data_IF_405779455503
#
_entry.id   IF_405779455503
#
_cell.length_a   1.000
_cell.length_b   1.000
_cell.length_c   1.000
_cell.angle_alpha   90.00
_cell.angle_beta   90.00
_cell.angle_gamma   90.00
#
_symmetry.space_group_name_H-M   'P 1'
#
loop_
_entity.id
_entity.type
_entity.pdbx_description
1 polymer ?
#
# COMPACT_ATOMS: atom_id res chain seq x y z
N UNK A 1 -18.93 -8.65 8.80
CA UNK A 1 -17.76 -7.58 8.57
C UNK A 1 -18.28 -6.96 7.76
N UNK A 2 -17.25 -6.14 6.85
CA UNK A 2 -16.78 -5.67 5.27
C UNK A 2 -16.01 -6.94 4.80
N UNK A 3 -15.65 -6.92 3.74
CA UNK A 3 -14.84 -7.92 3.32
C UNK A 3 -13.64 -7.21 3.31
N UNK A 4 -13.62 -5.71 2.64
CA UNK A 4 -12.38 -5.35 2.19
C UNK A 4 -11.77 -4.90 3.51
N UNK A 5 -12.05 -5.10 4.71
CA UNK A 5 -11.31 -4.88 5.84
C UNK A 5 -10.78 -6.33 6.45
N UNK A 6 -10.45 -7.09 5.09
CA UNK A 6 -9.74 -8.36 5.11
C UNK A 6 -8.71 -8.60 4.10
N UNK A 7 -8.87 -7.15 2.68
CA UNK A 7 -8.10 -7.26 2.32
C UNK A 7 -6.18 -6.83 2.06
N UNK A 8 -5.15 -7.63 2.22
CA UNK A 8 -4.24 -7.33 2.38
C UNK A 8 -3.66 -8.43 3.83
N UNK A 9 -4.70 -8.84 4.45
CA UNK A 9 -4.34 -9.61 5.72
C UNK A 9 -4.53 -8.15 6.92
N UNK A 10 -5.03 -7.06 6.62
CA UNK A 10 -5.01 -5.82 8.11
C UNK A 10 -5.57 -5.92 8.76
N UNK A 11 -6.92 -6.70 8.51
CA UNK A 11 -7.40 -7.23 10.12
C UNK A 11 -6.93 -8.12 10.99
N UNK A 12 -5.87 -9.02 10.18
CA UNK A 12 -5.08 -10.23 10.56
C UNK A 12 -4.33 -9.29 11.54
N UNK A 13 -3.32 -8.61 11.05
CA UNK A 13 -2.42 -7.28 11.43
C UNK A 13 -2.78 -6.98 12.79
N UNK A 14 -4.31 -6.06 12.87
CA UNK A 14 -4.46 -5.48 13.71
C UNK A 14 -4.78 -6.23 15.14
N UNK A 15 -6.01 -7.57 14.62
CA UNK A 15 -5.84 -8.59 15.50
C UNK A 15 -5.26 -9.08 16.61
N UNK A 16 -3.43 -9.37 15.92
CA UNK A 16 -2.56 -9.92 16.16
C UNK A 16 -2.07 -8.99 17.34
N UNK A 17 -2.26 -7.67 16.72
CA UNK A 17 -1.39 -6.33 17.59
C UNK A 17 -2.38 -6.47 18.67
N UNK A 18 -3.72 -7.11 18.58
CA UNK A 18 -4.38 -6.36 19.74
C UNK A 18 -4.45 -7.70 20.52
N UNK A 19 -3.50 -8.45 20.77
CA UNK A 19 -3.22 -10.06 21.05
C UNK A 19 -4.52 -10.71 21.00
N UNK A 20 -5.72 -11.04 20.00
CA UNK A 20 -6.54 -11.69 19.45
C UNK A 20 -6.16 -12.89 18.41
N UNK A 21 -6.45 -14.00 18.17
CA UNK A 21 -6.79 -14.39 17.17
C UNK A 21 -6.85 -13.93 16.15
N UNK A 22 -5.73 -13.73 15.32
CA UNK A 22 -5.66 -13.62 13.80
C UNK A 22 -5.38 -14.51 12.78
N UNK A 23 -6.08 -15.84 12.68
CA UNK A 23 -6.68 -16.89 11.61
C UNK A 23 -8.50 -16.40 11.94
N UNK A 24 -8.53 -16.19 12.82
CA UNK A 24 -10.25 -15.79 12.46
C UNK A 24 -10.57 -14.32 13.15
N UNK A 25 -10.00 -12.92 12.40
CA UNK A 25 -9.77 -12.15 13.29
C UNK A 25 -11.37 -11.58 13.91
N UNK A 26 -11.93 -10.83 15.07
CA UNK A 26 -13.36 -10.03 15.05
C UNK A 26 -13.52 -9.40 14.41
N UNK A 27 -15.11 -9.36 13.64
CA UNK A 27 -15.68 -8.52 13.36
C UNK A 27 -15.42 -7.04 13.58
N UNK A 28 -14.80 -6.33 12.57
CA UNK A 28 -14.43 -4.77 12.93
C UNK A 28 -15.94 -4.39 12.38
N UNK A 29 -16.46 -3.51 13.28
CA UNK A 29 -17.67 -2.94 12.88
C UNK A 29 -17.30 -1.67 11.82
N UNK A 30 -17.30 -1.68 10.76
CA UNK A 30 -17.04 -0.58 9.85
C UNK A 30 -16.25 -0.55 8.70
N UNK A 31 -15.60 0.20 8.27
CA UNK A 31 -14.59 -0.17 7.34
C UNK A 31 -12.99 0.33 7.25
N UNK A 32 -12.44 -0.85 7.16
CA UNK A 32 -10.61 -0.09 7.03
C UNK A 32 -10.22 0.59 5.92
N UNK A 33 -9.30 1.41 5.83
CA UNK A 33 -8.57 2.17 4.75
C UNK A 33 -7.60 1.03 4.47
N UNK A 34 -7.38 0.61 2.90
CA UNK A 34 -6.71 -0.59 2.90
C UNK A 34 -5.41 -0.33 2.15
N UNK A 35 -6.19 1.17 1.37
CA UNK A 35 -4.51 1.99 0.84
C UNK A 35 -4.76 3.26 1.11
N UNK A 36 -3.16 3.42 0.29
CA UNK A 36 -3.06 5.43 0.04
C UNK A 36 -3.82 5.25 -0.77
N UNK A 37 -4.28 6.74 -0.84
CA UNK A 37 -5.01 7.69 -1.77
C UNK A 37 -5.44 9.18 -1.71
N UNK A 38 -5.68 9.51 -2.39
CA UNK A 38 -5.20 11.10 -2.44
C UNK A 38 -6.63 11.67 -2.32
N UNK A 39 -7.67 10.72 -2.48
CA UNK A 39 -9.17 11.22 -1.63
C UNK A 39 -9.16 11.08 -0.13
N UNK A 40 -10.24 10.72 -0.07
CA UNK A 40 -10.83 10.30 1.21
C UNK A 40 -10.56 8.78 2.20
N UNK A 41 -9.54 8.14 1.75
CA UNK A 41 -9.06 6.71 2.43
C UNK A 41 -9.90 5.56 1.32
N UNK A 42 -10.54 6.06 0.25
CA UNK A 42 -11.56 4.97 -0.43
C UNK A 42 -11.64 5.46 -1.69
N UNK A 43 -12.07 4.39 -2.84
CA UNK A 43 -12.12 4.58 -4.22
C UNK A 43 -13.61 5.65 -4.47
N UNK A 44 -14.16 6.44 -5.15
CA UNK A 44 -14.75 7.48 -5.14
C UNK A 44 -16.30 7.08 -5.34
N UNK A 45 -16.30 5.92 -6.21
CA UNK A 45 -17.54 4.85 -5.91
C UNK A 45 -17.76 4.16 -4.92
N UNK A 46 -16.92 4.22 -3.95
CA UNK A 46 -16.89 2.81 -2.20
C UNK A 46 -18.32 3.70 -2.11
N UNK A 47 -19.34 2.61 -1.99
CA UNK A 47 -20.73 2.33 -1.27
C UNK A 47 -20.11 1.95 0.48
N UNK A 48 -21.01 2.84 1.11
CA UNK A 48 -21.17 2.20 2.53
C UNK A 48 -21.98 2.25 3.33
N UNK A 49 -22.15 1.59 3.89
CA UNK A 49 -23.60 1.31 4.88
C UNK A 49 -23.87 2.93 5.81
N UNK A 50 -24.97 3.30 5.57
CA UNK A 50 -25.18 4.82 6.27
C UNK A 50 -25.06 4.33 8.11
N UNK A 51 -24.31 5.17 8.59
CA UNK A 51 -23.85 5.27 10.07
C UNK A 51 -22.51 4.55 10.24
N UNK A 52 -21.83 3.93 9.26
CA UNK A 52 -20.55 2.94 9.46
C UNK A 52 -19.45 3.99 9.89
N UNK A 53 -19.00 3.42 10.58
CA UNK A 53 -17.00 3.73 10.93
C UNK A 53 -16.43 3.55 9.98
N UNK A 54 -15.22 4.83 10.00
CA UNK A 54 -14.45 4.75 8.84
C UNK A 54 -13.02 5.02 9.26
N UNK A 55 -12.52 4.05 9.57
CA UNK A 55 -10.82 4.06 10.02
C UNK A 55 -10.12 3.95 9.19
N UNK A 56 -9.53 5.54 9.36
CA UNK A 56 -8.11 5.88 8.04
C UNK A 56 -6.97 5.76 8.98
N UNK A 57 -5.97 6.18 8.17
CA UNK A 57 -4.47 5.69 8.70
C UNK A 57 -4.56 6.87 9.29
N UNK A 58 -4.28 8.16 8.74
CA UNK A 58 -4.11 9.89 9.11
C UNK A 58 -5.34 10.38 9.47
N UNK A 59 -5.55 11.48 9.30
CA UNK A 59 -6.18 12.88 9.32
C UNK A 59 -6.59 13.45 8.22
N UNK A 60 -5.68 13.41 6.96
CA UNK A 60 -5.63 14.14 5.73
C UNK A 60 -7.16 13.10 4.97
N UNK A 61 -6.90 12.10 4.98
CA UNK A 61 -8.25 11.37 4.33
C UNK A 61 -9.73 11.32 5.01
N UNK A 62 -9.41 11.56 6.32
CA UNK A 62 -10.74 12.30 7.01
C UNK A 62 -11.10 13.42 7.17
N UNK A 63 -10.12 14.71 6.82
CA UNK A 63 -10.80 15.75 6.56
C UNK A 63 -10.86 15.95 5.52
N UNK A 64 -10.46 15.13 4.17
CA UNK A 64 -11.11 15.41 2.80
C UNK A 64 -12.58 14.45 2.80
N UNK A 65 -12.70 13.44 3.56
CA UNK A 65 -13.91 12.99 3.78
C UNK A 65 -15.12 13.79 3.77
N UNK A 66 -14.76 14.61 5.71
CA UNK A 66 -15.91 15.87 5.92
C UNK A 66 -16.29 16.65 4.56
N UNK A 67 -14.95 16.83 3.93
CA UNK A 67 -15.22 18.09 2.98
C UNK A 67 -16.47 17.37 2.00
N UNK A 68 -16.58 16.21 1.51
CA UNK A 68 -17.00 15.26 0.92
C UNK A 68 -18.66 15.21 1.44
N UNK A 69 -19.05 15.47 2.77
CA UNK A 69 -20.02 15.75 3.39
C UNK A 69 -20.03 14.18 4.33
N UNK A 70 -18.78 13.23 3.94
CA UNK A 70 -18.80 11.94 5.15
C UNK A 70 -18.77 12.46 6.40
N UNK A 71 -19.15 11.40 7.21
CA UNK A 71 -18.75 11.51 8.56
C UNK A 71 -18.69 10.37 9.25
N UNK A 72 -18.33 9.94 10.71
CA UNK A 72 -17.80 9.08 11.34
C UNK A 72 -16.73 8.22 11.09
N UNK A 73 -15.63 9.25 11.54
CA UNK A 73 -14.29 8.72 11.29
C UNK A 73 -13.19 8.56 12.38
N UNK A 74 -12.79 7.97 12.28
CA UNK A 74 -10.99 7.37 13.10
C UNK A 74 -9.79 7.02 12.86
N UNK A 75 -8.89 7.79 12.99
CA UNK A 75 -7.56 7.77 12.30
C UNK A 75 -6.81 6.48 13.33
N UNK A 76 -6.56 5.70 13.20
CA UNK A 76 -5.93 4.44 13.60
C UNK A 76 -4.66 3.95 13.38
N UNK A 77 -3.94 4.78 12.12
CA UNK A 77 -2.52 4.81 11.66
C UNK A 77 -2.42 3.08 10.47
N UNK A 78 -1.65 2.98 9.81
CA UNK A 78 -1.47 2.44 8.96
C UNK A 78 -1.41 0.87 9.55
N UNK A 79 -2.04 0.01 9.16
CA UNK A 79 -2.00 -1.72 9.55
C UNK A 79 -0.41 -2.15 9.08
N UNK A 80 0.08 -1.54 8.28
CA UNK A 80 1.88 -2.25 7.96
C UNK A 80 2.42 -1.47 9.22
N UNK A 81 2.42 -0.24 9.84
CA UNK A 81 3.16 -0.12 10.73
C UNK A 81 3.41 -0.89 11.88
N UNK A 82 2.12 -1.14 12.69
CA UNK A 82 1.65 -2.14 13.46
C UNK A 82 2.14 -3.60 13.42
N UNK A 83 2.48 -3.59 11.69
CA UNK A 83 3.82 -5.24 11.57
C UNK A 83 5.20 -4.78 12.16
N UNK A 84 5.62 -3.61 11.82
CA UNK A 84 7.05 -3.40 11.57
C UNK A 84 7.15 -3.20 13.33
N UNK A 85 6.35 -3.22 14.14
CA UNK A 85 6.23 -3.23 15.12
C UNK A 85 6.53 -4.69 15.47
N UNK A 86 5.06 -5.34 15.11
CA UNK A 86 5.18 -6.88 15.90
C UNK A 86 6.30 -7.94 14.89
N UNK A 87 6.82 -7.43 14.11
CA UNK A 87 8.11 -8.23 12.92
C UNK A 87 9.18 -7.53 13.36
N UNK A 88 9.51 -7.14 14.01
CA UNK A 88 11.05 -6.22 13.83
C UNK A 88 11.88 -6.73 12.97
N UNK A 89 12.53 -7.81 13.03
CA UNK A 89 13.46 -8.81 12.55
C UNK A 89 12.74 -9.75 11.08
N UNK A 90 11.75 -9.46 10.36
CA UNK A 90 10.75 -10.28 9.73
C UNK A 90 11.88 -9.55 8.05
N UNK A 91 12.48 -10.81 7.40
CA UNK A 91 13.47 -9.93 6.10
C UNK A 91 14.19 -9.09 6.44
N UNK A 92 14.71 -8.71 7.66
CA UNK A 92 15.63 -8.10 8.11
C UNK A 92 16.89 -8.36 7.56
N UNK A 93 18.52 -7.83 6.77
CA UNK A 93 19.33 -8.40 6.08
C UNK A 93 20.07 -6.97 6.58
N UNK A 94 20.98 -7.59 6.80
CA UNK A 94 22.26 -6.55 6.75
C UNK A 94 22.42 -4.92 5.57
N UNK A 95 22.44 -4.25 6.27
CA UNK A 95 22.66 -2.88 5.35
C UNK A 95 23.74 -3.05 3.81
N UNK A 96 24.25 -3.52 4.42
CA UNK A 96 25.71 -3.87 3.45
C UNK A 96 25.54 -4.72 1.98
N UNK A 97 24.03 -5.56 3.08
CA UNK A 97 23.86 -6.87 1.71
C UNK A 97 22.23 -6.53 0.92
N UNK A 98 22.05 -5.40 1.65
CA UNK A 98 20.92 -4.82 0.66
C UNK A 98 21.04 -4.81 -0.43
N UNK A 99 19.79 -4.94 -1.55
CA UNK A 99 20.66 -4.84 -3.08
C UNK A 99 19.32 -4.14 -3.84
N UNK A 100 19.78 -3.52 -4.93
CA UNK A 100 19.09 -3.30 -6.02
C UNK A 100 17.62 -2.64 -5.67
N UNK A 101 16.34 -2.71 -6.72
CA UNK A 101 15.11 -2.01 -6.42
C UNK A 101 14.16 -2.83 -6.46
N UNK A 102 12.46 -2.58 -5.59
CA UNK A 102 11.87 -3.31 -5.67
C UNK A 102 10.88 -1.98 -6.65
N UNK A 103 10.93 -2.79 -7.78
CA UNK A 103 9.56 -1.86 -8.88
C UNK A 103 8.14 -2.27 -8.58
N UNK A 104 7.69 -1.28 -8.35
CA UNK A 104 6.07 -1.34 -8.57
C UNK A 104 5.56 -0.89 -9.45
N UNK A 105 4.94 -1.86 -10.91
CA UNK A 105 4.21 -0.96 -11.67
C UNK A 105 2.91 -0.36 -11.48
N UNK A 106 2.36 0.83 -12.23
CA UNK A 106 0.74 1.08 -11.95
C UNK A 106 0.26 0.00 -12.55
N UNK A 107 -0.72 -0.72 -12.46
CA UNK A 107 -1.23 -2.18 -12.82
C UNK A 107 -2.87 -1.46 -12.88
N UNK A 108 -3.08 -1.85 -13.90
CA UNK A 108 -4.85 -1.75 -13.86
C UNK A 108 -5.78 -2.67 -13.12
N UNK A 109 -6.55 -2.25 -12.69
CA UNK A 109 -7.65 -2.69 -11.73
C UNK A 109 -8.28 -3.61 -13.06
N UNK A 110 -8.86 -4.54 -12.55
CA UNK A 110 -10.17 -6.06 -12.33
C UNK A 110 -10.69 -5.68 -14.03
N UNK A 111 -11.66 -4.54 -13.92
CA UNK A 111 -12.10 -3.69 -15.25
C UNK A 111 -11.30 -2.58 -16.31
N UNK A 112 -10.23 -2.46 -16.09
CA UNK A 112 -9.86 -1.36 -16.61
C UNK A 112 -8.26 -1.62 -17.71
N UNK A 113 -8.21 -1.32 -19.21
CA UNK A 113 -6.93 -1.86 -20.13
C UNK A 113 -6.32 -0.84 -19.69
N UNK A 114 -4.90 -1.00 -19.07
CA UNK A 114 -3.64 0.35 -18.94
C UNK A 114 -3.57 0.67 -20.68
N UNK A 115 -3.34 1.58 -21.01
CA UNK A 115 -2.44 2.49 -22.12
C UNK A 115 -1.20 2.93 -21.53
N UNK A 116 0.16 2.19 -22.56
CA UNK A 116 1.10 2.48 -21.55
C UNK A 116 2.18 2.36 -22.84
N UNK A 117 3.09 2.58 -22.88
CA UNK A 117 4.78 2.14 -23.59
C UNK A 117 5.68 1.14 -22.41
N UNK A 118 5.04 0.16 -22.15
CA UNK A 118 5.77 -0.74 -21.61
C UNK A 118 7.52 -0.99 -21.45
N UNK A 119 7.75 -0.53 -23.09
CA UNK A 119 8.97 -0.52 -23.38
C UNK A 119 9.88 0.23 -22.93
N UNK A 120 9.43 1.43 -23.37
CA UNK A 120 10.58 2.85 -23.24
C UNK A 120 10.33 2.99 -21.67
N UNK A 121 9.22 2.30 -20.65
CA UNK A 121 9.44 2.28 -19.03
C UNK A 121 10.23 1.63 -18.77
N UNK A 122 10.60 -0.10 -19.46
CA UNK A 122 11.86 -0.34 -19.34
C UNK A 122 12.86 -0.04 -19.49
N UNK A 123 12.84 0.59 -20.50
CA UNK A 123 14.01 1.28 -21.51
C UNK A 123 14.48 2.40 -20.26
N UNK A 124 13.29 2.81 -19.52
CA UNK A 124 13.99 4.23 -18.41
C UNK A 124 14.81 3.96 -17.36
N UNK A 125 13.96 2.33 -16.59
CA UNK A 125 14.45 1.93 -15.90
C UNK A 125 15.76 1.22 -15.93
N UNK A 126 16.27 0.66 -16.65
CA UNK A 126 17.50 0.40 -17.05
C UNK A 126 18.93 1.44 -17.18
N UNK A 127 18.25 2.77 -17.88
CA UNK A 127 18.94 3.58 -17.52
C UNK A 127 19.21 3.92 -16.22
N UNK A 128 17.80 4.08 -15.31
CA UNK A 128 18.04 4.76 -14.10
C UNK A 128 18.56 3.99 -12.97
N UNK A 129 18.34 2.39 -12.78
CA UNK A 129 18.72 1.88 -11.58
C UNK A 129 19.43 1.04 -12.11
N UNK A 130 20.89 1.12 -11.20
CA UNK A 130 22.56 0.44 -11.56
C UNK A 130 22.51 -0.96 -11.12
N UNK A 131 21.04 -1.48 -10.04
CA UNK A 131 21.45 -2.67 -9.83
C UNK A 131 19.92 -3.58 -9.97
N UNK A 132 20.28 -4.87 -9.52
CA UNK A 132 19.06 -5.85 -10.18
C UNK A 132 18.02 -5.28 -9.77
N UNK A 133 16.96 -5.04 -10.61
CA UNK A 133 15.16 -4.93 -10.08
C UNK A 133 14.16 -5.80 -10.31
N UNK A 134 13.55 -5.88 -8.93
CA UNK A 134 12.48 -6.94 -8.87
C UNK A 134 11.36 -6.32 -9.07
N UNK A 135 10.36 -6.43 -10.06
CA UNK A 135 8.92 -6.60 -10.54
C UNK A 135 8.22 -7.06 -9.65
N UNK A 136 7.16 -5.99 -8.75
CA UNK A 136 6.22 -6.85 -8.27
C UNK A 136 4.74 -6.21 -9.22
N UNK A 137 4.12 -7.59 -9.55
CA UNK A 137 3.12 -7.61 -10.28
C UNK A 137 2.08 -7.73 -9.83
N UNK A 138 1.15 -7.63 -9.26
CA UNK A 138 -0.88 -7.73 -8.99
C UNK A 138 -1.50 -9.19 -9.27
N UNK A 139 -1.77 -9.56 -8.42
CA UNK A 139 -2.06 -11.59 -8.81
C UNK A 139 -2.59 -11.91 -10.07
N UNK A 140 -3.35 -10.57 -10.60
CA UNK A 140 -4.18 -11.24 -11.60
C UNK A 140 -3.28 -11.30 -12.49
N UNK A 141 -2.37 -10.35 -12.84
CA UNK A 141 -1.31 -10.27 -14.10
C UNK A 141 -0.30 -11.25 -13.70
N UNK A 142 0.35 -11.25 -12.43
CA UNK A 142 1.36 -12.91 -11.93
C UNK A 142 0.97 -13.67 -12.55
N UNK A 143 -0.53 -13.80 -12.41
CA UNK A 143 -1.39 -15.38 -12.53
C UNK A 143 -1.10 -15.19 -14.22
N UNK A 144 -0.97 -14.33 -14.93
CA UNK A 144 -0.94 -14.18 -16.68
C UNK A 144 0.58 -14.77 -16.91
N UNK A 145 0.68 -16.06 -17.50
CA UNK A 145 2.21 -16.30 -17.44
C UNK A 145 2.67 -15.28 -18.70
N UNK A 146 1.83 -14.60 -19.78
CA UNK A 146 2.17 -14.20 -20.73
C UNK A 146 2.91 -12.63 -20.53
N UNK A 147 1.86 -12.00 -19.13
CA UNK A 147 2.59 -10.32 -18.53
C UNK A 147 3.93 -10.85 -17.85
N UNK A 148 3.57 -11.94 -17.18
CA UNK A 148 4.99 -12.11 -16.16
C UNK A 148 6.22 -12.26 -17.26
N UNK A 149 6.11 -13.46 -18.16
CA UNK A 149 7.31 -13.80 -18.60
C UNK A 149 7.63 -12.56 -19.71
N UNK A 150 6.84 -11.75 -20.16
CA UNK A 150 7.64 -10.09 -20.33
C UNK A 150 8.24 -9.78 -19.58
N UNK A 151 8.37 -9.33 -18.34
CA UNK A 151 9.48 -8.89 -17.57
C UNK A 151 10.43 -10.40 -17.53
N UNK A 152 10.36 -11.46 -17.42
CA UNK A 152 11.44 -11.82 -17.13
C UNK A 152 12.38 -12.45 -18.29
N UNK A 153 11.46 -12.07 -19.39
CA UNK A 153 12.13 -11.91 -20.53
C UNK A 153 13.26 -10.93 -20.77
N UNK A 154 12.92 -9.85 -19.90
CA UNK A 154 13.57 -7.97 -19.90
C UNK A 154 14.25 -8.74 -19.27
N UNK A 155 14.69 -9.49 -18.19
CA UNK A 155 15.92 -10.13 -17.59
C UNK A 155 15.10 -9.60 -15.83
N UNK A 156 13.79 -9.24 -15.44
CA UNK A 156 13.83 -9.04 -14.01
C UNK A 156 13.60 -9.86 -13.66
N UNK A 157 13.25 -10.18 -12.08
CA UNK A 157 13.02 -11.06 -11.41
C UNK A 157 11.84 -10.43 -10.71
N UNK A 158 10.38 -11.41 -10.80
CA UNK A 158 9.19 -11.15 -10.86
C UNK A 158 8.67 -11.64 -9.36
N UNK A 159 7.97 -10.89 -8.96
CA UNK A 159 7.57 -11.03 -7.40
C UNK A 159 5.71 -10.95 -7.29
N UNK A 160 4.56 -11.79 -6.76
CA UNK A 160 3.72 -11.08 -6.35
C UNK A 160 4.04 -11.50 -4.52
N UNK A 161 2.77 -10.59 -3.96
CA UNK A 161 2.53 -11.17 -2.22
C UNK A 161 1.51 -11.91 -1.93
N UNK A 162 0.78 -12.20 -2.87
CA UNK A 162 -0.43 -12.80 -2.77
C UNK A 162 -1.63 -12.33 -3.43
N UNK A 163 -2.59 -12.95 -3.09
CA UNK A 163 -4.41 -12.73 -3.23
C UNK A 163 -4.83 -11.81 -2.42
N UNK A 164 -5.24 -10.76 -3.23
CA UNK A 164 -6.36 -10.10 -2.20
C UNK A 164 -7.44 -10.60 -1.59
N UNK A 165 -8.36 -11.75 -2.44
CA UNK A 165 -9.44 -11.95 -2.64
C UNK A 165 -10.62 -11.17 -3.06
N UNK A 166 -11.18 -11.75 -2.56
CA UNK A 166 -13.05 -11.41 -2.76
C UNK A 166 -14.17 -12.02 -1.97
N UNK A 167 -14.97 -11.46 -1.23
CA UNK A 167 -15.99 -11.91 -0.33
C UNK A 167 -15.42 -13.20 0.71
N UNK A 168 -14.73 -12.54 1.00
CA UNK A 168 -13.57 -13.61 1.90
C UNK A 168 -13.28 -15.10 1.50
N UNK A 169 -13.08 -15.04 0.70
CA UNK A 169 -12.48 -15.87 -0.19
C UNK A 169 -10.83 -15.77 -1.15
N UNK A 170 -10.11 -16.51 -0.86
CA UNK A 170 -9.00 -16.53 -1.30
C UNK A 170 -7.47 -15.34 -0.72
N UNK A 171 -8.06 -14.70 -0.05
CA UNK A 171 -7.34 -13.32 0.55
C UNK A 171 -6.26 -14.37 1.36
N UNK A 172 -5.29 -13.94 1.06
CA UNK A 172 -3.65 -14.65 1.44
C UNK A 172 -3.32 -13.08 3.14
N UNK A 173 -3.82 -13.63 4.09
CA UNK A 173 -3.59 -13.15 5.59
C UNK A 173 -1.99 -12.64 5.55
N UNK A 174 -1.57 -13.00 5.00
CA UNK A 174 0.49 -12.72 5.18
C UNK A 174 0.83 -11.64 3.78
N UNK A 175 -0.04 -11.63 2.70
CA UNK A 175 0.38 -10.88 2.09
C UNK A 175 1.40 -9.79 2.47
N UNK A 176 0.88 -8.33 3.08
CA UNK A 176 1.88 -7.68 3.86
C UNK A 176 3.02 -7.87 4.53
N UNK A 177 2.87 -8.76 5.12
CA UNK A 177 4.48 -9.60 5.58
C UNK A 177 5.41 -10.38 5.05
N UNK A 178 5.04 -11.02 3.69
CA UNK A 178 5.57 -11.12 2.31
C UNK A 178 6.01 -10.47 1.84
N UNK A 179 5.41 -8.62 1.44
CA UNK A 179 6.01 -7.44 1.08
C UNK A 179 6.82 -6.68 2.04
N UNK A 180 6.41 -6.97 3.20
CA UNK A 180 7.98 -5.75 3.97
C UNK A 180 9.25 -7.10 4.25
N UNK A 181 8.84 -7.97 3.98
CA UNK A 181 9.93 -9.47 4.23
C UNK A 181 10.98 -9.02 2.69
N UNK A 182 10.21 -9.06 1.80
CA UNK A 182 10.68 -8.30 0.17
C UNK A 182 11.49 -7.15 0.23
N UNK A 183 10.47 -6.33 0.87
CA UNK A 183 11.18 -4.63 1.04
C UNK A 183 12.08 -4.55 1.93
N UNK A 184 12.63 -5.06 2.80
CA UNK A 184 13.79 -4.81 3.39
C UNK A 184 14.26 -5.66 2.87
N UNK A 185 15.10 -6.68 2.11
CA UNK A 185 16.09 -6.76 0.99
C UNK A 185 16.39 -5.98 0.01
N UNK A 186 15.31 -4.99 -0.41
CA UNK A 186 16.13 -4.33 -1.30
C UNK A 186 16.72 -2.90 -0.81
N UNK A 187 17.15 -2.21 -1.30
CA UNK A 187 18.32 -0.84 -1.15
C UNK A 187 16.83 0.36 -0.97
N UNK A 188 16.26 0.26 -2.35
CA UNK A 188 15.38 1.14 -3.33
C UNK A 188 13.57 0.64 -3.29
N UNK A 189 12.98 1.10 -3.46
CA UNK A 189 11.66 1.28 -3.69
C UNK A 189 11.31 2.14 -4.88
N UNK A 190 10.96 1.65 -5.95
CA UNK A 190 10.40 2.88 -6.92
C UNK A 190 8.82 2.34 -7.99
N UNK A 191 8.56 3.21 -8.53
CA UNK A 191 7.06 3.19 -8.53
C UNK A 191 6.95 4.44 -10.07
N UNK A 192 6.33 3.98 -10.95
CA UNK A 192 5.86 5.12 -12.29
C UNK A 192 4.46 5.98 -11.53
N UNK A 193 3.83 5.56 -10.48
CA UNK A 193 3.00 6.37 -9.61
C UNK A 193 3.01 6.77 -7.87
N UNK A 194 3.20 7.50 -7.13
CA UNK A 194 3.19 7.82 -5.96
C UNK A 194 1.51 7.07 -5.84
N UNK A 195 2.59 5.51 -5.19
CA UNK A 195 1.26 4.74 -4.17
C UNK A 195 1.84 4.19 -2.81
N UNK A 196 0.97 3.48 -2.38
CA UNK A 196 1.19 2.88 -1.08
C UNK A 196 2.53 2.22 -0.70
N UNK A 197 2.54 1.50 -1.74
CA UNK A 197 4.15 0.91 -1.97
C UNK A 197 5.33 1.40 -1.51
N UNK A 198 5.16 2.79 -2.11
CA UNK A 198 6.33 3.56 -1.99
C UNK A 198 6.34 3.91 -0.64
N UNK A 199 5.02 4.09 -0.01
CA UNK A 199 5.25 4.89 1.79
C UNK A 199 5.61 3.38 2.27
N UNK A 200 5.10 2.16 1.89
CA UNK A 200 5.23 1.15 2.85
C UNK A 200 7.18 0.76 2.63
N UNK A 201 7.79 1.12 1.28
CA UNK A 201 9.10 0.86 1.50
C UNK A 201 9.87 2.04 2.47
N UNK A 202 9.85 2.65 2.17
CA UNK A 202 10.22 4.21 3.07
C UNK A 202 10.21 3.95 4.19
N UNK A 203 8.62 3.19 4.91
CA UNK A 203 8.84 2.26 6.00
C UNK A 203 9.65 1.95 6.82
N UNK A 204 9.81 0.68 5.85
CA UNK A 204 10.40 -0.52 5.76
C UNK A 204 12.53 -0.28 5.65
N UNK A 205 12.73 1.03 5.71
CA UNK A 205 13.85 1.35 5.82
C UNK A 205 14.86 1.69 4.15
N UNK A 206 13.79 1.50 3.03
CA UNK A 206 14.47 1.50 1.60
C UNK A 206 14.56 3.35 1.09
N UNK A 207 15.71 3.69 0.33
CA UNK A 207 15.41 4.92 -0.60
C UNK A 207 14.23 4.40 -1.39
N UNK A 208 13.12 6.30 -1.88
CA UNK A 208 12.53 6.06 -2.78
C UNK A 208 12.79 6.57 -3.69
N UNK A 209 11.93 6.48 -4.86
CA UNK A 209 11.78 7.28 -6.17
C UNK A 209 10.30 6.46 -6.61
N UNK A 210 10.16 7.85 -7.54
CA UNK A 210 8.91 7.76 -8.43
C UNK A 210 8.69 8.73 -9.49
N UNK A 211 8.64 8.01 -10.98
CA UNK A 211 9.19 8.22 -11.90
C UNK A 211 8.57 7.45 -13.32
N UNK A 212 8.75 8.17 -14.51
CA UNK A 212 8.67 7.11 -15.18
C UNK A 212 7.19 7.67 -16.01
N UNK A 213 6.54 6.99 -16.80
CA UNK A 213 5.40 7.43 -18.06
C UNK A 213 3.72 6.65 -16.07
N UNK A 214 3.70 7.77 -15.75
CA UNK A 214 2.14 6.91 -15.11
C UNK A 214 1.50 6.26 -15.26
N UNK A 215 1.07 6.07 -16.71
CA UNK A 215 0.21 5.19 -17.44
C UNK A 215 -1.19 5.93 -17.45
N UNK A 216 -1.69 6.15 -18.26
CA UNK A 216 -3.14 6.77 -17.86
C UNK A 216 -4.14 5.48 -18.00
N UNK A 217 -5.66 5.82 -17.09
CA UNK A 217 -6.36 4.80 -17.24
C UNK A 217 -7.46 5.55 -18.47
N UNK A 218 -8.49 4.60 -19.26
CA UNK A 218 -9.16 5.69 -20.07
C UNK A 218 -10.11 5.76 -18.88
N UNK A 219 -10.54 7.25 -18.98
CA UNK A 219 -11.56 7.64 -18.45
C UNK A 219 -11.06 7.91 -16.57
N UNK A 220 -10.18 8.25 -16.57
CA UNK A 220 -9.32 8.68 -15.39
C UNK A 220 -9.58 10.28 -14.67
N UNK A 221 -10.33 10.53 -13.87
CA UNK A 221 -10.96 11.91 -13.87
C UNK A 221 -10.08 12.76 -12.97
N UNK A 222 -9.75 13.82 -13.61
CA UNK A 222 -8.39 14.42 -13.33
C UNK A 222 -8.81 15.30 -11.84
N UNK A 223 -10.23 14.65 -11.47
CA UNK A 223 -10.22 15.81 -10.45
C UNK A 223 -10.29 14.81 -8.56
N UNK A 224 -10.49 13.39 -8.92
CA UNK A 224 -9.49 12.38 -7.84
C UNK A 224 -8.64 11.77 -8.04
N UNK A 225 -7.76 12.01 -8.87
CA UNK A 225 -6.33 11.60 -8.36
C UNK A 225 -5.23 11.71 -9.59
N UNK A 226 -5.33 12.72 -10.88
CA UNK A 226 -4.27 13.00 -11.26
C UNK A 226 -3.37 13.28 -10.64
N UNK A 227 -1.97 13.64 -11.79
CA UNK A 227 -0.64 13.68 -11.62
C UNK A 227 -0.08 15.39 -11.13
N UNK A 228 -1.08 16.10 -11.49
CA UNK A 228 -0.87 17.16 -11.26
C UNK A 228 -1.50 18.00 -9.59
N UNK A 229 -2.18 17.21 -9.21
CA UNK A 229 -2.70 17.25 -7.82
C UNK A 229 -1.63 16.28 -6.82
N UNK A 230 -1.63 15.72 -7.26
CA UNK A 230 -0.08 14.59 -6.49
C UNK A 230 1.22 15.49 -6.60
N UNK A 231 1.54 16.57 -7.62
CA UNK A 231 2.78 16.98 -7.79
C UNK A 231 2.56 18.17 -6.91
N UNK A 232 1.16 19.15 -7.06
CA UNK A 232 1.18 19.99 -6.14
C UNK A 232 1.23 19.86 -4.35
N UNK A 233 0.53 18.28 -3.84
CA UNK A 233 0.45 18.11 -3.00
C UNK A 233 1.72 16.96 -2.12
N UNK A 234 2.23 16.35 -2.84
CA UNK A 234 3.17 16.08 -2.65
C UNK A 234 4.47 16.06 -3.49
N UNK A 235 5.04 16.80 -4.20
CA UNK A 235 6.35 17.38 -4.68
C UNK A 235 7.34 16.83 -4.13
N UNK A 236 7.73 16.61 -2.87
CA UNK A 236 8.57 15.92 -2.32
C UNK A 236 8.85 14.37 -2.52
N UNK A 237 7.52 14.02 -2.87
CA UNK A 237 7.42 12.35 -2.94
C UNK A 237 7.88 11.97 -4.48
N UNK A 238 7.91 13.07 -5.23
CA UNK A 238 8.18 12.98 -6.83
C UNK A 238 9.75 12.85 -7.59
N UNK A 239 10.11 11.98 -8.26
CA UNK A 239 11.50 12.22 -8.79
C UNK A 239 12.43 10.89 -8.88
N UNK A 240 13.22 10.98 -9.53
CA UNK A 240 14.18 9.75 -9.75
C UNK A 240 15.08 9.32 -8.02
N UNK A 241 15.24 10.57 -7.80
CA UNK A 241 15.75 10.71 -6.41
C UNK A 241 14.46 11.42 -5.53
N UNK A 242 15.06 11.31 -4.10
CA UNK A 242 13.89 12.02 -3.24
C UNK A 242 14.94 12.32 -2.13
N UNK A 243 14.23 13.42 -1.29
CA UNK A 243 15.26 14.12 -0.34
C UNK A 243 14.93 12.83 0.86
N UNK A 244 15.41 12.10 1.20
CA UNK A 244 15.18 11.26 2.68
C UNK A 244 14.24 12.08 3.48
N UNK A 245 14.82 12.62 4.24
CA UNK A 245 14.06 13.45 5.28
C UNK A 245 12.75 13.70 4.87
N UNK A 246 12.60 14.63 4.28
CA UNK A 246 11.21 15.28 3.85
C UNK A 246 10.42 13.86 3.36
N UNK A 247 11.18 13.02 2.92
CA UNK A 247 10.06 11.60 2.21
C UNK A 247 9.69 11.12 3.57
N UNK A 248 10.82 10.63 4.27
CA UNK A 248 10.43 9.96 5.84
C UNK A 248 9.39 10.55 6.46
N UNK A 249 9.36 11.83 6.50
CA UNK A 249 8.20 12.77 7.21
C UNK A 249 6.81 12.91 6.55
N UNK A 250 6.83 12.74 5.35
CA UNK A 250 5.85 12.85 5.01
C UNK A 250 4.81 11.15 4.57
N UNK A 251 6.04 10.25 5.05
CA UNK A 251 5.61 8.82 5.16
C UNK A 251 5.02 8.91 6.40
N UNK A 252 5.83 8.96 7.18
CA UNK A 252 5.10 9.07 8.93
C UNK A 252 3.69 9.72 8.99
N UNK A 253 3.32 11.13 8.46
CA UNK A 253 2.14 11.26 8.21
C UNK A 253 0.90 10.75 7.75
N UNK A 254 0.90 10.43 6.22
CA UNK A 254 0.34 10.07 5.64
C UNK A 254 0.14 8.29 5.93
N UNK A 255 1.30 7.30 6.44
CA UNK A 255 1.08 6.47 7.22
C UNK A 255 0.62 5.93 8.45
N UNK A 256 0.33 7.57 9.24
CA UNK A 256 -0.32 7.81 10.44
C UNK A 256 0.47 7.23 11.81
N UNK A 257 1.12 7.40 11.64
CA UNK A 257 2.29 7.17 12.87
C UNK A 257 1.73 8.25 14.11
N UNK A 258 1.18 9.37 13.99
CA UNK A 258 0.81 10.56 15.12
C UNK A 258 -0.67 9.84 15.25
N UNK A 259 -0.92 8.48 14.84
CA UNK A 259 -2.17 7.90 15.35
C UNK A 259 -2.44 6.79 15.32
N UNK A 260 -0.96 5.71 15.28
CA UNK A 260 -1.36 4.97 16.28
C UNK A 260 -1.81 4.69 17.48
N UNK A 261 -1.81 3.80 18.18
CA UNK A 261 -2.37 3.47 19.06
C UNK A 261 -2.01 1.88 19.80
N UNK A 262 -2.24 2.31 21.32
CA UNK A 262 -2.31 1.11 22.38
C UNK A 262 -2.77 -0.20 21.55
N UNK A 263 -2.25 -1.50 21.90
CA UNK A 263 -3.62 -2.53 21.86
C UNK A 263 -4.72 -2.47 22.48
N UNK A 264 -4.81 -1.66 23.26
CA UNK A 264 -6.20 -2.01 24.54
C UNK A 264 -6.91 -0.91 24.19
N UNK A 265 -6.44 0.54 23.39
CA UNK A 265 -6.95 1.56 23.18
C UNK A 265 -8.07 1.05 21.85
N UNK A 266 -6.95 0.49 20.97
CA UNK A 266 -7.63 -0.79 19.81
C UNK A 266 -8.63 -1.39 20.34
N UNK A 267 -8.71 -2.01 20.91
CA UNK A 267 -9.76 -3.46 20.99
C UNK A 267 -11.12 -2.53 21.89
N UNK A 268 -10.69 -1.52 22.49
CA UNK A 268 -11.81 -0.72 23.47
C UNK A 268 -12.67 0.06 21.85
N UNK A 269 -12.45 0.88 20.95
CA UNK A 269 -12.77 1.42 19.75
C UNK A 269 -13.07 0.47 18.77
N UNK A 270 -12.78 -0.66 18.76
CA UNK A 270 -13.15 -1.83 17.99
C UNK A 270 -14.19 -2.25 18.61
N UNK A 271 -14.95 -2.78 19.38
CA UNK A 271 -15.21 -3.58 20.63
C UNK A 271 -15.13 -4.95 20.24
N UNK A 272 -13.67 -4.97 20.57
CA UNK A 272 -13.15 -6.57 20.36
C UNK A 272 -12.84 -7.09 21.81
N UNK A 273 -14.09 -7.87 22.39
CA UNK A 273 -13.36 -8.48 23.02
C UNK A 273 -13.12 -9.47 23.55
N UNK A 274 -11.91 -9.99 24.51
CA UNK A 274 -11.42 -11.27 24.40
C UNK A 274 -12.80 -12.57 25.01
N UNK A 275 -12.95 -12.97 23.85
CA UNK A 275 -13.91 -13.82 24.54
C UNK A 275 -13.76 -14.52 25.85
N UNK A 276 -14.51 -14.92 27.20
CA UNK A 276 -14.01 -15.30 28.45
C UNK A 276 -14.85 -16.59 28.12
#
# INVERSE_FOLDING_TARGET
MHHHNHYYGQAHILARYAGLDDECPPRLRGYLQHGWNIGDGWNPVHEFYDGAWRFTWSDAPRRRGHALGRRNYHSIGAPFRYLLDLEPELGVVPEDKREGTLWFLFHGWEGGKIQGDHKRLIDEIRETETGPVTFSLYYTEYERPEIRTSYEDAGFRVVSFGRRGFSYEGTDPKFLYKQLAELRKHKRVAANRLSTAIFYGIAAGCDAAVYGDPMAMEGENPLFGGDSRIARLWPEMLGKELDVEAARATTDLELGVPWMMPPEEMRMLFDWRVRV
#
